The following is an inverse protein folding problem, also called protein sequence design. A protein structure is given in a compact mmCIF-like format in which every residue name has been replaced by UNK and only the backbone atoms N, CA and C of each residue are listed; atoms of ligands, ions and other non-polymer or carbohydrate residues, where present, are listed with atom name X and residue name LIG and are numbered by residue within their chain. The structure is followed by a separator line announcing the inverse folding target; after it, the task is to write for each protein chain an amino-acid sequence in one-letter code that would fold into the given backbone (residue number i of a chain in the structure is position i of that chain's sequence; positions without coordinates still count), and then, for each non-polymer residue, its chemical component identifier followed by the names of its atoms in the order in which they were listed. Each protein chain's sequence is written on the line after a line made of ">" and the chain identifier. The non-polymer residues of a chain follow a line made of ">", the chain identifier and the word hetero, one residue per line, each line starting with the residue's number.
data_IF_071968666662
#
_entry.id   IF_071968666662
#
_cell.length_a   1.000
_cell.length_b   1.000
_cell.length_c   1.000
_cell.angle_alpha   90.00
_cell.angle_beta   90.00
_cell.angle_gamma   90.00
#
_symmetry.space_group_name_H-M   'P 1'
#
loop_
_entity.id
_entity.type
_entity.pdbx_description
1 polymer ?
#
# COMPACT_ATOMS: atom_id res chain seq x y z
N UNK A 1 -26.68 -44.93 1.19
CA UNK A 1 -27.26 -43.72 1.06
C UNK A 1 -26.22 -43.24 2.17
N UNK A 2 -25.07 -43.75 3.10
CA UNK A 2 -23.48 -43.25 3.14
C UNK A 2 -22.99 -42.52 2.26
N UNK A 3 -22.65 -43.32 1.16
CA UNK A 3 -21.34 -43.54 0.31
C UNK A 3 -21.91 -42.14 -0.30
N UNK A 4 -23.46 -41.67 -0.29
CA UNK A 4 -23.59 -40.50 -1.75
C UNK A 4 -23.18 -39.65 -0.86
N UNK A 5 -22.92 -39.12 0.33
CA UNK A 5 -22.54 -38.04 1.77
C UNK A 5 -21.34 -38.04 1.74
N UNK A 6 -20.50 -38.97 1.49
CA UNK A 6 -19.18 -38.74 1.77
C UNK A 6 -18.66 -37.80 0.27
N UNK A 7 -19.17 -37.97 -0.91
CA UNK A 7 -18.84 -37.48 -2.30
C UNK A 7 -19.06 -36.40 -2.41
N UNK A 8 -20.41 -35.93 -1.70
CA UNK A 8 -20.66 -34.61 -1.60
C UNK A 8 -19.77 -33.99 -0.25
N UNK A 9 -19.49 -34.26 0.86
CA UNK A 9 -18.50 -33.43 2.14
C UNK A 9 -17.43 -33.37 0.73
N UNK A 10 -16.55 -34.37 0.45
CA UNK A 10 -15.36 -34.05 -0.11
C UNK A 10 -15.67 -33.35 -2.05
N UNK A 11 -16.41 -33.37 -1.97
CA UNK A 11 -16.61 -32.32 -3.27
C UNK A 11 -17.41 -30.69 -3.13
N UNK A 12 -17.81 -30.52 -2.11
CA UNK A 12 -17.57 -28.88 -1.50
C UNK A 12 -16.43 -28.95 -0.97
N UNK A 13 -15.85 -29.65 0.00
CA UNK A 13 -13.99 -29.25 0.33
C UNK A 13 -13.12 -29.13 -0.07
N UNK A 14 -13.33 -29.43 -1.68
CA UNK A 14 -12.59 -29.01 -2.77
C UNK A 14 -13.14 -28.05 -3.69
N UNK A 15 -14.07 -27.60 -3.76
CA UNK A 15 -14.35 -26.23 -4.36
C UNK A 15 -14.32 -24.85 -3.26
N UNK A 16 -14.37 -25.38 -1.71
CA UNK A 16 -14.07 -24.00 -0.71
C UNK A 16 -12.87 -23.91 -1.15
N UNK A 17 -11.47 -24.93 -1.09
CA UNK A 17 -10.12 -24.90 -1.72
C UNK A 17 -9.73 -23.96 -3.13
N UNK A 18 -10.61 -24.16 -4.46
CA UNK A 18 -10.64 -23.49 -5.13
C UNK A 18 -10.41 -21.91 -5.16
N UNK A 19 -11.78 -21.44 -4.26
CA UNK A 19 -12.26 -20.23 -4.35
C UNK A 19 -11.23 -19.37 -3.59
N UNK A 20 -10.57 -20.10 -2.67
CA UNK A 20 -9.79 -19.16 -1.60
C UNK A 20 -8.23 -18.51 -2.11
N UNK A 21 -7.74 -19.11 -3.51
CA UNK A 21 -6.47 -19.31 -4.11
C UNK A 21 -6.53 -17.94 -5.05
N UNK A 22 -7.61 -16.69 -5.16
CA UNK A 22 -7.86 -15.76 -6.16
C UNK A 22 -7.11 -14.50 -5.07
N UNK A 23 -6.53 -14.33 -4.06
CA UNK A 23 -6.81 -13.94 -3.07
C UNK A 23 -5.61 -12.89 -2.97
N UNK A 24 -4.91 -13.38 -3.47
CA UNK A 24 -3.23 -12.45 -3.92
C UNK A 24 -2.61 -11.60 -4.60
N UNK A 25 -3.80 -11.53 -5.95
CA UNK A 25 -3.34 -10.66 -6.93
C UNK A 25 -3.15 -8.91 -6.31
N UNK A 26 -2.39 -8.71 -5.58
CA UNK A 26 -1.73 -7.39 -5.22
C UNK A 26 -1.67 -6.87 -6.48
N UNK A 27 -2.39 -5.33 -6.89
CA UNK A 27 -2.17 -5.23 -8.37
C UNK A 27 -0.50 -4.11 -7.90
N UNK A 28 0.21 -4.82 -8.62
CA UNK A 28 1.56 -4.45 -8.88
C UNK A 28 1.86 -2.74 -9.33
N UNK A 29 1.57 -2.10 -7.93
CA UNK A 29 1.68 -0.59 -7.94
C UNK A 29 3.07 -0.58 -8.31
N UNK A 30 3.25 0.20 -9.25
CA UNK A 30 4.58 0.79 -9.70
C UNK A 30 4.76 2.01 -8.54
N UNK A 31 5.71 1.49 -7.78
CA UNK A 31 6.50 2.84 -6.80
C UNK A 31 7.49 3.53 -7.12
N UNK A 32 8.10 2.89 -8.41
CA UNK A 32 8.85 4.23 -8.94
C UNK A 32 8.98 5.37 -9.05
N UNK A 33 9.12 6.79 -8.84
CA UNK A 33 9.19 7.96 -9.24
C UNK A 33 9.07 8.32 -10.75
N UNK A 34 10.33 7.23 -11.28
CA UNK A 34 10.59 8.32 -12.53
C UNK A 34 9.15 7.84 -13.70
N UNK A 35 8.45 6.77 -12.96
CA UNK A 35 6.93 6.82 -13.86
C UNK A 35 5.31 7.93 -13.27
N UNK A 36 4.48 7.59 -13.22
CA UNK A 36 3.06 8.21 -13.00
C UNK A 36 3.03 7.35 -11.13
N UNK A 37 3.10 8.16 -10.62
CA UNK A 37 2.76 7.62 -8.98
C UNK A 37 1.17 7.32 -9.37
N UNK A 38 0.16 6.93 -8.06
CA UNK A 38 -1.06 6.61 -7.95
C UNK A 38 -1.88 6.57 -6.72
N UNK A 39 -2.56 7.46 -6.44
CA UNK A 39 -2.72 7.71 -5.37
C UNK A 39 -4.17 7.61 -4.97
N UNK A 40 -4.79 6.74 -3.66
CA UNK A 40 -3.96 6.57 -2.63
C UNK A 40 -2.97 5.69 -2.69
N UNK A 41 -3.43 4.74 -3.48
CA UNK A 41 -2.76 3.20 -3.78
C UNK A 41 -1.21 2.99 -3.64
N UNK A 42 -0.58 4.15 -3.74
CA UNK A 42 0.71 4.26 -3.51
C UNK A 42 1.45 4.74 -2.10
N UNK A 43 0.60 5.25 -1.45
CA UNK A 43 0.29 5.18 0.10
C UNK A 43 0.13 4.25 0.94
N UNK A 44 -0.62 2.91 0.37
CA UNK A 44 -0.77 2.07 1.32
C UNK A 44 0.21 1.19 0.68
N UNK A 45 0.49 0.73 -0.33
CA UNK A 45 1.34 -0.16 -1.10
C UNK A 45 2.95 0.10 -1.30
N UNK A 46 3.02 1.23 -1.47
CA UNK A 46 5.10 1.75 -1.37
C UNK A 46 5.24 1.91 -0.60
N UNK A 47 6.18 1.39 -0.37
CA UNK A 47 7.57 1.22 0.66
C UNK A 47 7.80 2.70 1.14
N UNK A 48 7.86 3.16 2.22
CA UNK A 48 8.07 4.27 2.97
C UNK A 48 9.76 4.40 2.34
N UNK A 49 10.24 5.82 2.30
CA UNK A 49 11.70 5.86 1.82
C UNK A 49 12.46 5.48 2.72
N UNK A 50 13.99 5.19 2.24
CA UNK A 50 14.65 4.46 2.74
C UNK A 50 15.55 5.93 3.35
N UNK A 51 15.80 5.64 4.79
CA UNK A 51 16.40 6.67 5.87
C UNK A 51 17.81 6.94 5.39
N UNK A 52 18.46 7.75 5.10
CA UNK A 52 19.75 8.91 4.68
C UNK A 52 20.41 9.32 5.48
N UNK A 53 20.56 9.77 6.39
CA UNK A 53 21.23 10.32 7.95
C UNK A 53 22.29 11.19 7.76
N UNK A 54 23.20 10.86 5.99
CA UNK A 54 23.95 11.85 5.71
C UNK A 54 23.72 12.76 4.62
N UNK A 55 21.92 12.48 4.07
CA UNK A 55 21.06 13.90 3.48
C UNK A 55 20.65 14.92 4.47
N UNK A 56 20.84 16.36 4.13
CA UNK A 56 20.33 17.03 5.16
C UNK A 56 19.28 17.57 4.41
N UNK A 57 18.30 16.99 3.52
CA UNK A 57 16.82 16.89 3.21
C UNK A 57 16.47 16.01 3.95
N UNK A 58 15.26 16.30 3.96
CA UNK A 58 13.67 15.15 4.75
C UNK A 58 12.79 15.46 3.29
N UNK A 59 12.01 14.23 3.08
CA UNK A 59 10.72 14.48 2.49
C UNK A 59 9.43 13.64 3.32
N UNK A 60 8.50 14.00 3.56
CA UNK A 60 7.26 13.49 3.69
C UNK A 60 6.66 11.86 3.65
N UNK A 61 6.04 10.99 4.03
CA UNK A 61 5.83 9.98 3.97
C UNK A 61 4.46 9.25 4.57
N UNK A 62 4.12 8.40 4.18
CA UNK A 62 2.93 7.96 5.00
C UNK A 62 3.24 6.45 5.24
N UNK A 63 2.82 6.29 7.09
CA UNK A 63 2.91 5.40 7.49
C UNK A 63 2.17 4.83 7.76
N UNK A 64 1.88 3.57 6.93
CA UNK A 64 0.73 2.56 7.27
C UNK A 64 0.33 2.26 8.59
N UNK A 65 1.34 1.88 9.84
CA UNK A 65 1.74 1.59 11.19
C UNK A 65 0.87 2.36 11.78
N UNK A 66 1.43 3.83 11.44
CA UNK A 66 1.07 4.55 12.53
C UNK A 66 -0.33 5.68 11.90
N UNK A 67 -0.39 5.64 10.85
CA UNK A 67 -1.29 6.69 9.86
C UNK A 67 -1.07 7.85 9.49
N UNK A 68 0.00 8.43 9.64
CA UNK A 68 0.24 8.96 9.88
C UNK A 68 1.55 9.67 8.71
N UNK A 69 1.91 11.07 8.46
CA UNK A 69 3.16 11.55 7.43
C UNK A 69 3.91 11.84 7.97
N UNK A 70 5.02 10.82 7.97
CA UNK A 70 6.31 10.88 9.07
C UNK A 70 7.04 11.70 7.87
N UNK A 71 7.93 12.88 9.11
CA UNK A 71 9.31 13.42 7.97
C UNK A 71 10.44 12.21 8.14
N UNK A 72 10.77 12.19 6.73
CA UNK A 72 11.79 11.02 6.45
C UNK A 72 13.09 11.79 6.18
N UNK A 73 14.92 11.31 6.60
CA UNK A 73 15.93 12.18 6.36
C UNK A 73 16.22 11.31 4.64
N UNK A 74 15.60 11.85 3.72
CA UNK A 74 16.43 11.49 2.42
C UNK A 74 16.07 12.36 1.96
N UNK A 75 16.55 12.01 -0.24
CA UNK A 75 16.34 12.65 -1.02
C UNK A 75 15.22 12.53 -1.65
N UNK A 76 14.53 13.49 -2.68
CA UNK A 76 13.30 13.19 -3.13
C UNK A 76 13.86 12.91 -4.35
N UNK A 77 13.98 12.04 -5.10
CA UNK A 77 15.09 11.50 -6.32
C UNK A 77 14.12 10.63 -7.31
N UNK A 78 14.45 10.31 -8.74
CA UNK A 78 13.83 9.48 -9.31
C UNK A 78 13.19 8.18 -9.24
N UNK A 79 14.58 7.38 -8.50
CA UNK A 79 14.92 6.09 -7.95
C UNK A 79 14.06 5.73 -6.45
N UNK A 80 13.77 6.90 -6.01
CA UNK A 80 13.11 6.81 -4.66
C UNK A 80 11.86 6.10 -4.97
N UNK A 81 10.78 6.05 -4.11
CA UNK A 81 9.24 5.45 -3.80
C UNK A 81 8.79 6.34 -4.09
N UNK A 82 7.34 6.25 -4.84
CA UNK A 82 6.00 7.14 -4.66
C UNK A 82 5.37 7.62 -3.43
N UNK A 83 5.81 6.68 -2.50
CA UNK A 83 5.39 7.37 -1.04
C UNK A 83 6.38 8.34 -0.63
N UNK A 84 6.73 9.45 -0.96
CA UNK A 84 7.24 10.11 -0.70
C UNK A 84 6.85 11.53 -1.40
N UNK A 85 6.64 12.78 -0.61
CA UNK A 85 6.04 14.05 -0.76
C UNK A 85 6.80 15.09 -0.36
N UNK A 86 6.67 16.07 -1.00
CA UNK A 86 7.64 17.41 -0.62
C UNK A 86 7.03 17.90 0.75
N UNK A 87 5.56 18.17 0.75
CA UNK A 87 5.37 18.67 1.91
C UNK A 87 4.14 17.34 3.01
N UNK A 88 4.04 18.08 3.70
CA UNK A 88 3.22 17.68 5.06
C UNK A 88 1.78 17.46 4.07
N UNK A 89 1.08 18.44 3.84
CA UNK A 89 -0.25 18.70 3.75
C UNK A 89 -0.39 17.98 2.03
N UNK A 90 0.72 17.78 1.24
CA UNK A 90 0.62 16.90 0.41
C UNK A 90 0.44 15.57 0.55
N UNK A 91 1.11 15.08 1.73
CA UNK A 91 0.86 13.44 1.86
C UNK A 91 -0.25 13.14 2.58
N UNK A 92 -1.02 14.62 3.53
CA UNK A 92 -2.07 13.57 4.03
C UNK A 92 -3.23 14.69 3.28
N UNK A 93 -3.29 14.90 2.08
CA UNK A 93 -4.49 15.04 1.18
C UNK A 93 -4.14 13.97 0.20
N UNK A 94 -3.05 13.40 -0.37
CA UNK A 94 -2.96 12.07 -1.49
C UNK A 94 -3.52 10.55 -1.04
N UNK A 95 -2.94 11.15 0.71
CA UNK A 95 -3.12 9.48 1.78
C UNK A 95 -4.72 10.04 2.17
N UNK A 96 -5.72 10.54 1.67
CA UNK A 96 -6.80 10.58 2.86
C UNK A 96 -6.91 10.82 3.64
N UNK A 97 -5.60 11.49 4.75
CA UNK A 97 -6.08 11.99 6.88
C UNK A 97 -6.58 13.48 6.02
N UNK A 98 -6.95 14.05 5.13
CA UNK A 98 -7.68 15.27 4.93
C UNK A 98 -8.90 15.03 4.82
N UNK A 99 -9.28 14.52 5.76
CA UNK A 99 -11.16 14.20 5.90
C UNK A 99 -11.71 15.40 5.64
N UNK A 100 -12.42 15.80 4.69
CA UNK A 100 -13.33 17.15 4.86
C UNK A 100 -14.49 17.08 5.54
N UNK A 101 -14.24 17.34 7.49
CA UNK A 101 -14.75 17.12 8.40
C UNK A 101 -14.68 18.48 8.89
N UNK A 102 -14.83 19.58 7.70
CA UNK A 102 -15.08 20.98 8.75
C UNK A 102 -16.05 21.87 7.47
N UNK A 103 -17.22 21.21 7.19
CA UNK A 103 -18.17 21.60 6.77
C UNK A 103 -19.03 22.45 7.69
#
# INVERSE_FOLDING_TARGET
>A
MHKLAIFAVVAMTMTLLLVSNDASGQPKTNCNRSEACTYPDACTFCPMPKEDRFQRTSVYAFNVETWTCDEVFTRMDPKGTCNSFQYEEECEQYCGLDSDENE
#
